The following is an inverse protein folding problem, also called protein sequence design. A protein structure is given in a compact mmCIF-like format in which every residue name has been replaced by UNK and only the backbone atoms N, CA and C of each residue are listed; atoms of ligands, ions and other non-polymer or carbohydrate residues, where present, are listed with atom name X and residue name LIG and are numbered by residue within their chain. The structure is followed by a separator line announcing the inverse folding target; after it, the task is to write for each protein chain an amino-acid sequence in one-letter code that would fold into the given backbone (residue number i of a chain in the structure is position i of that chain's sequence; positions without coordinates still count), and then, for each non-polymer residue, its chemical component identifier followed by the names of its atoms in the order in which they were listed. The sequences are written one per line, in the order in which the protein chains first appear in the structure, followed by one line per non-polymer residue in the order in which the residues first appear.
data_IF_604576889798
#
_entry.id   IF_604576889798
#
_cell.length_a   1.000
_cell.length_b   1.000
_cell.length_c   1.000
_cell.angle_alpha   90.00
_cell.angle_beta   90.00
_cell.angle_gamma   90.00
#
_symmetry.space_group_name_H-M   'P 1'
#
loop_
_entity.id
_entity.type
_entity.pdbx_description
1 polymer ?
#
# COMPACT_ATOMS: atom_id res chain seq x y z
N UNK A 1 27.06 3.91 -60.16
CA UNK A 1 25.88 4.73 -61.58
C UNK A 1 24.73 4.96 -60.75
N UNK A 2 24.68 6.81 -60.81
CA UNK A 2 23.30 7.33 -60.26
C UNK A 2 23.37 7.35 -59.07
N UNK A 3 23.01 8.67 -58.53
CA UNK A 3 22.35 9.98 -58.59
C UNK A 3 22.26 10.75 -57.10
N UNK A 4 23.24 11.50 -56.99
CA UNK A 4 23.01 13.40 -57.16
C UNK A 4 21.75 13.95 -56.41
N UNK A 5 21.28 14.54 -55.58
CA UNK A 5 21.84 15.22 -54.40
C UNK A 5 20.93 16.51 -53.96
N UNK A 6 21.12 17.42 -52.54
CA UNK A 6 20.53 18.45 -52.82
C UNK A 6 18.95 18.66 -52.13
N UNK A 7 18.50 19.32 -51.23
CA UNK A 7 18.61 20.22 -50.27
C UNK A 7 17.21 20.64 -49.78
N UNK A 8 17.72 22.15 -48.59
CA UNK A 8 17.26 22.78 -47.76
C UNK A 8 16.14 22.47 -46.80
N UNK A 9 16.70 22.69 -45.47
CA UNK A 9 16.98 24.31 -44.97
C UNK A 9 16.10 25.00 -44.74
N UNK A 10 15.88 25.41 -43.38
CA UNK A 10 15.30 26.41 -42.47
C UNK A 10 14.72 25.86 -41.06
N UNK A 11 15.49 26.42 -39.80
CA UNK A 11 16.18 27.99 -39.39
C UNK A 11 14.69 28.50 -38.67
N UNK A 12 14.93 29.00 -37.40
CA UNK A 12 14.55 29.67 -36.84
C UNK A 12 14.63 29.42 -35.35
N UNK A 13 14.35 29.84 -34.36
CA UNK A 13 15.34 30.73 -33.30
C UNK A 13 14.61 30.78 -31.76
N UNK A 14 15.95 31.48 -31.14
CA UNK A 14 14.98 32.04 -29.74
C UNK A 14 15.47 31.00 -28.69
N UNK A 15 15.96 31.40 -27.26
CA UNK A 15 16.97 31.82 -27.23
C UNK A 15 17.82 32.48 -26.25
N UNK A 16 19.03 33.06 -26.52
CA UNK A 16 20.39 32.85 -25.37
C UNK A 16 20.40 34.34 -24.70
N UNK A 17 19.65 34.79 -23.68
CA UNK A 17 20.09 35.97 -22.74
C UNK A 17 20.81 35.57 -21.44
N UNK A 18 22.16 35.44 -21.76
CA UNK A 18 23.55 36.13 -21.01
C UNK A 18 22.94 36.88 -20.00
N UNK A 19 23.87 36.70 -18.85
CA UNK A 19 24.58 37.37 -17.88
C UNK A 19 24.65 39.07 -18.00
N UNK A 20 25.36 39.22 -16.99
CA UNK A 20 25.59 40.61 -16.52
C UNK A 20 24.64 41.65 -15.75
N UNK A 21 24.56 41.89 -14.34
CA UNK A 21 25.70 43.42 -13.88
C UNK A 21 25.60 42.34 -12.16
N UNK A 22 26.79 42.65 -11.78
CA UNK A 22 27.20 42.91 -9.89
C UNK A 22 26.91 44.48 -10.03
N UNK A 23 25.57 44.57 -9.00
CA UNK A 23 25.77 46.01 -8.80
C UNK A 23 26.69 46.48 -7.45
N UNK A 24 27.73 46.73 -7.33
CA UNK A 24 28.64 47.10 -6.62
C UNK A 24 28.14 47.91 -5.50
N UNK A 25 28.53 47.88 -4.17
CA UNK A 25 28.14 48.39 -2.97
C UNK A 25 29.80 48.22 -2.51
N UNK A 26 29.97 50.06 -2.29
CA UNK A 26 31.35 50.54 -1.49
C UNK A 26 31.13 50.39 -0.42
N UNK A 27 32.69 49.85 0.23
CA UNK A 27 33.46 49.66 1.95
C UNK A 27 33.50 51.09 2.36
N UNK A 28 32.51 51.30 3.36
CA UNK A 28 32.70 51.99 4.22
C UNK A 28 31.90 51.46 5.69
N UNK A 29 32.19 51.13 6.35
CA UNK A 29 32.42 50.72 7.92
C UNK A 29 33.12 49.24 8.13
N UNK A 30 34.54 49.55 8.75
CA UNK A 30 35.48 48.62 9.73
C UNK A 30 35.12 48.67 11.27
N UNK A 31 33.98 47.90 11.72
CA UNK A 31 35.16 47.19 13.23
C UNK A 31 34.04 46.66 13.91
N UNK A 32 34.16 45.15 13.64
CA UNK A 32 34.31 44.27 14.97
C UNK A 32 32.54 43.63 15.28
N UNK A 33 32.67 42.25 14.99
CA UNK A 33 32.60 41.38 15.61
C UNK A 33 32.56 39.98 14.24
N UNK A 34 33.59 38.58 14.79
CA UNK A 34 33.98 37.72 14.25
C UNK A 34 32.41 36.77 14.15
N UNK A 35 31.65 36.16 13.26
CA UNK A 35 31.59 34.94 13.11
C UNK A 35 30.46 34.03 13.76
N UNK A 36 29.56 34.14 13.56
CA UNK A 36 28.87 32.64 13.27
C UNK A 36 27.29 33.08 12.56
N UNK A 37 27.25 31.87 11.24
CA UNK A 37 26.03 32.31 10.30
C UNK A 37 24.84 31.71 11.18
N UNK A 38 23.70 32.24 10.61
CA UNK A 38 22.45 31.82 10.92
C UNK A 38 22.47 30.45 10.53
N UNK A 39 21.48 30.05 11.12
CA UNK A 39 21.25 28.36 10.90
C UNK A 39 20.00 28.62 10.45
N UNK A 40 19.86 28.65 8.80
CA UNK A 40 18.56 27.89 8.30
C UNK A 40 17.81 27.09 8.35
N UNK A 41 16.18 27.75 9.14
CA UNK A 41 15.34 26.97 9.59
C UNK A 41 15.20 25.68 8.46
N UNK A 42 15.63 24.67 8.86
CA UNK A 42 15.81 23.59 8.56
C UNK A 42 14.07 22.98 9.29
N UNK A 43 13.06 23.16 8.11
CA UNK A 43 11.93 22.04 7.77
C UNK A 43 12.04 20.41 7.93
N UNK A 44 12.34 20.34 9.14
CA UNK A 44 11.94 18.94 9.32
C UNK A 44 11.01 18.78 10.42
N UNK A 45 9.82 18.52 9.89
CA UNK A 45 8.99 17.90 9.90
C UNK A 45 8.61 16.86 9.51
N UNK A 46 9.87 16.04 10.07
CA UNK A 46 9.46 14.76 9.73
C UNK A 46 8.50 14.06 10.51
N UNK A 47 7.12 13.75 10.00
CA UNK A 47 6.42 13.05 10.51
C UNK A 47 7.35 12.08 11.09
N UNK A 48 7.32 11.59 11.91
CA UNK A 48 8.11 10.43 12.29
C UNK A 48 6.77 9.34 12.33
N UNK A 49 6.39 9.05 11.69
CA UNK A 49 5.36 7.54 10.93
C UNK A 49 6.45 6.68 12.67
N UNK A 50 5.37 6.92 12.95
CA UNK A 50 4.92 5.49 14.29
C UNK A 50 4.65 4.55 13.13
N UNK A 51 6.02 3.88 12.46
CA UNK A 51 5.52 2.60 12.31
C UNK A 51 4.97 2.18 13.11
N UNK A 52 3.81 1.72 12.82
CA UNK A 52 3.16 1.07 14.09
C UNK A 52 3.61 -0.49 14.27
N UNK A 53 4.27 -0.60 15.40
CA UNK A 53 5.16 -1.98 15.54
C UNK A 53 3.95 -3.12 15.72
N UNK A 54 2.63 -2.85 16.51
CA UNK A 54 1.75 -3.94 16.32
C UNK A 54 0.42 -3.22 15.35
N UNK A 55 -0.31 -4.12 14.29
CA UNK A 55 -1.61 -4.05 14.14
C UNK A 55 -2.48 -5.15 14.87
N UNK A 56 -3.51 -4.67 14.83
CA UNK A 56 -4.62 -5.48 14.95
C UNK A 56 -6.24 -5.52 14.46
N UNK A 57 -7.03 -6.56 13.50
CA UNK A 57 -8.42 -6.55 13.04
C UNK A 57 -9.50 -7.30 14.05
N UNK A 58 -10.12 -6.60 14.33
CA UNK A 58 -10.85 -7.36 15.93
C UNK A 58 -12.43 -7.09 15.21
N UNK A 59 -13.40 -7.92 15.49
CA UNK A 59 -14.60 -8.14 14.88
C UNK A 59 -15.82 -8.99 14.53
N UNK A 60 -16.21 -9.19 13.24
CA UNK A 60 -17.12 -9.93 12.94
C UNK A 60 -16.79 -10.21 11.53
N UNK A 61 -16.37 -11.32 10.98
CA UNK A 61 -16.10 -11.45 9.33
C UNK A 61 -16.86 -12.85 9.37
N UNK A 62 -17.35 -12.65 8.22
CA UNK A 62 -17.86 -14.21 7.60
C UNK A 62 -19.04 -14.84 8.93
N UNK A 63 -19.99 -13.97 9.13
CA UNK A 63 -20.67 -14.64 10.66
C UNK A 63 -19.77 -15.18 11.68
N UNK A 64 -18.74 -14.92 11.70
CA UNK A 64 -17.57 -15.68 12.95
C UNK A 64 -16.56 -14.21 13.19
N UNK A 65 -16.30 -14.62 14.63
CA UNK A 65 -15.13 -13.51 15.29
C UNK A 65 -14.09 -13.56 14.46
N UNK A 66 -13.51 -12.45 14.57
CA UNK A 66 -11.88 -12.37 13.87
C UNK A 66 -11.23 -11.60 15.19
N UNK A 67 -10.30 -11.70 15.28
CA UNK A 67 -9.09 -11.16 16.40
C UNK A 67 -7.85 -11.78 15.42
N UNK A 68 -7.54 -10.98 15.05
CA UNK A 68 -5.72 -11.10 14.32
C UNK A 68 -5.13 -9.93 14.42
N UNK A 69 -3.76 -10.63 15.21
CA UNK A 69 -2.77 -9.70 15.12
C UNK A 69 -1.35 -9.85 14.41
N UNK A 70 -0.85 -8.62 13.81
CA UNK A 70 -0.18 -8.59 13.15
C UNK A 70 1.26 -7.36 13.68
N UNK A 71 2.31 -8.08 14.04
CA UNK A 71 3.50 -8.25 14.82
C UNK A 71 4.39 -7.68 13.11
N UNK A 72 4.46 -6.84 13.20
CA UNK A 72 5.91 -5.86 12.09
C UNK A 72 7.46 -5.65 12.65
N UNK A 73 7.33 -6.33 13.78
CA UNK A 73 8.83 -6.52 14.06
C UNK A 73 9.14 -7.94 13.96
N UNK A 74 8.50 -8.66 14.80
CA UNK A 74 8.93 -10.08 14.78
C UNK A 74 8.12 -10.71 13.02
N UNK A 75 7.39 -10.09 12.66
CA UNK A 75 6.66 -10.49 11.13
C UNK A 75 6.05 -11.38 11.19
N UNK A 76 5.13 -11.27 12.08
CA UNK A 76 4.34 -12.32 12.71
C UNK A 76 2.94 -12.23 12.06
N UNK A 77 1.73 -13.30 11.64
CA UNK A 77 0.09 -12.84 12.18
C UNK A 77 -0.25 -13.90 13.14
N UNK A 78 -0.59 -13.52 13.89
CA UNK A 78 -1.30 -14.50 14.87
C UNK A 78 -2.31 -14.08 15.62
N UNK A 79 -3.56 -15.30 15.55
CA UNK A 79 -4.43 -15.02 16.89
C UNK A 79 -5.99 -16.02 15.87
N UNK A 80 -6.97 -15.45 15.85
CA UNK A 80 -8.35 -16.09 15.32
C UNK A 80 -9.14 -15.54 14.59
N UNK A 81 -9.03 -16.54 13.51
CA UNK A 81 -10.61 -16.37 12.86
C UNK A 81 -11.29 -17.59 12.21
N UNK A 82 -12.18 -17.16 11.75
CA UNK A 82 -13.61 -18.57 11.82
C UNK A 82 -13.28 -19.56 12.74
N UNK A 83 -13.73 -19.08 13.96
CA UNK A 83 -12.91 -20.14 14.98
C UNK A 83 -11.65 -20.83 14.91
N UNK A 84 -11.11 -21.06 14.34
CA UNK A 84 -9.31 -21.22 13.82
C UNK A 84 -8.66 -20.69 14.35
N UNK A 85 -7.24 -21.01 14.70
CA UNK A 85 -5.96 -20.15 15.14
C UNK A 85 -5.43 -19.87 13.67
N UNK A 86 -5.02 -18.66 13.59
CA UNK A 86 -3.90 -18.16 12.79
C UNK A 86 -2.61 -17.81 13.31
N UNK A 87 -1.81 -18.60 12.70
CA UNK A 87 -0.18 -18.71 12.95
C UNK A 87 0.58 -18.11 12.07
N UNK A 88 0.97 -17.26 11.23
CA UNK A 88 2.06 -17.31 9.63
C UNK A 88 3.13 -16.44 10.49
N UNK A 89 4.24 -16.71 9.97
CA UNK A 89 5.59 -16.28 9.75
C UNK A 89 5.65 -15.50 8.36
N UNK A 90 6.34 -14.20 8.42
CA UNK A 90 6.64 -13.44 7.11
C UNK A 90 8.01 -13.43 6.95
N UNK A 91 9.04 -13.83 5.81
CA UNK A 91 10.07 -13.35 5.40
C UNK A 91 10.41 -12.53 4.61
N UNK A 92 10.53 -11.48 4.98
CA UNK A 92 10.92 -10.46 3.64
C UNK A 92 12.27 -10.35 2.99
N UNK A 93 12.84 -11.30 3.58
CA UNK A 93 14.69 -11.55 3.26
C UNK A 93 14.37 -12.65 1.94
N UNK A 94 13.55 -13.94 2.06
CA UNK A 94 13.16 -15.13 1.44
C UNK A 94 12.38 -14.86 0.53
N UNK A 95 11.57 -13.88 0.86
CA UNK A 95 10.30 -13.27 -0.03
C UNK A 95 9.02 -14.39 0.45
N UNK A 96 8.78 -14.74 1.49
CA UNK A 96 7.62 -15.99 2.03
C UNK A 96 7.03 -15.60 2.98
N UNK A 97 5.95 -16.54 2.90
CA UNK A 97 4.65 -16.59 4.12
C UNK A 97 4.20 -17.62 4.33
N UNK A 98 4.64 -18.35 5.76
CA UNK A 98 4.47 -19.94 6.20
C UNK A 98 3.71 -19.60 6.87
N UNK A 99 3.47 -20.97 7.71
CA UNK A 99 2.26 -21.24 8.30
C UNK A 99 1.40 -21.79 8.40
N UNK A 100 0.00 -21.55 9.35
CA UNK A 100 -1.57 -22.19 9.34
C UNK A 100 -2.18 -20.81 9.28
N UNK A 101 -3.67 -21.25 8.68
CA UNK A 101 -4.48 -19.99 8.93
C UNK A 101 -5.68 -21.47 8.63
N UNK A 102 -6.91 -20.90 9.45
CA UNK A 102 -8.26 -21.91 8.91
C UNK A 102 -7.73 -23.31 9.42
N UNK A 103 -7.26 -23.88 9.87
CA UNK A 103 -6.75 -25.29 10.30
C UNK A 103 -5.72 -25.44 8.97
N UNK A 104 -5.41 -24.92 7.87
CA UNK A 104 -4.62 -24.89 6.50
C UNK A 104 -3.65 -24.30 6.74
N UNK A 105 -2.72 -25.15 5.91
CA UNK A 105 -0.80 -24.42 5.67
C UNK A 105 -1.14 -23.11 5.16
N UNK A 106 -0.22 -22.81 5.39
CA UNK A 106 0.30 -22.08 4.59
C UNK A 106 1.28 -21.75 4.15
N UNK A 107 1.20 -21.46 2.78
CA UNK A 107 2.83 -21.38 2.05
C UNK A 107 2.40 -20.54 0.20
N UNK A 108 2.99 -19.20 0.93
CA UNK A 108 2.94 -18.60 0.17
C UNK A 108 4.50 -17.74 -0.80
N UNK A 109 4.58 -16.86 -1.72
CA UNK A 109 5.83 -15.88 -1.93
C UNK A 109 5.07 -14.90 -2.07
N UNK A 110 5.71 -13.80 -2.08
CA UNK A 110 4.93 -12.50 -2.67
C UNK A 110 6.30 -12.03 -2.86
N UNK A 111 6.13 -10.95 -4.22
CA UNK A 111 6.82 -9.56 -4.51
C UNK A 111 6.10 -8.24 -4.29
N UNK A 112 7.04 -7.47 -3.96
CA UNK A 112 6.66 -5.92 -3.46
C UNK A 112 7.39 -4.68 -4.08
N UNK A 113 6.85 -4.21 -4.68
CA UNK A 113 7.11 -2.67 -4.76
C UNK A 113 6.45 -2.06 -4.45
N UNK A 114 6.26 -0.49 -4.52
CA UNK A 114 5.56 0.34 -3.56
C UNK A 114 4.34 0.87 -3.92
N UNK A 115 4.35 0.35 -5.43
CA UNK A 115 2.91 0.35 -6.58
C UNK A 115 1.98 -0.78 -6.18
N UNK A 116 2.97 -1.32 -6.07
CA UNK A 116 1.95 -3.45 -6.12
C UNK A 116 2.91 -4.01 -5.29
N UNK A 117 1.75 -5.55 -5.09
CA UNK A 117 2.18 -6.63 -4.69
C UNK A 117 1.66 -7.43 -5.25
N UNK A 118 2.32 -8.64 -5.61
CA UNK A 118 1.87 -10.11 -5.95
C UNK A 118 2.01 -10.61 -5.07
N UNK A 119 1.15 -11.95 -4.74
CA UNK A 119 1.28 -13.01 -3.53
C UNK A 119 0.92 -14.36 -4.07
N UNK A 120 1.45 -15.41 -4.43
CA UNK A 120 1.33 -16.87 -5.29
C UNK A 120 1.96 -17.64 -4.05
N UNK A 121 0.97 -18.87 -4.17
CA UNK A 121 1.25 -20.12 -3.36
C UNK A 121 0.05 -20.79 -2.80
N UNK A 122 0.23 -21.63 -2.00
CA UNK A 122 -1.10 -22.13 -1.66
C UNK A 122 -1.45 -21.57 0.07
N UNK A 123 -3.06 -21.37 0.17
CA UNK A 123 -3.58 -21.06 1.26
C UNK A 123 -4.81 -22.19 1.68
N UNK A 124 -5.35 -21.94 2.55
CA UNK A 124 -6.54 -23.00 2.54
C UNK A 124 -6.60 -23.99 1.98
N UNK A 125 -5.51 -25.23 1.91
CA UNK A 125 -5.46 -26.10 0.78
C UNK A 125 -5.79 -26.07 -0.83
N UNK A 126 -5.81 -24.83 -1.23
CA UNK A 126 -5.64 -24.54 -2.43
C UNK A 126 -5.05 -23.50 -2.99
N UNK A 127 -4.97 -23.38 -4.26
CA UNK A 127 -4.19 -22.40 -5.22
C UNK A 127 -4.26 -20.94 -4.62
N UNK A 128 -3.51 -19.58 -4.69
CA UNK A 128 -3.71 -18.44 -4.12
C UNK A 128 -2.65 -17.61 -5.45
N UNK A 129 -3.13 -16.81 -6.25
CA UNK A 129 -2.53 -15.50 -6.43
C UNK A 129 -2.99 -14.75 -6.56
N UNK A 130 -2.85 -13.41 -6.16
CA UNK A 130 -3.31 -12.19 -6.52
C UNK A 130 -2.27 -11.23 -6.65
N UNK A 131 -2.46 -10.07 -7.41
CA UNK A 131 -2.03 -9.03 -7.64
C UNK A 131 -2.63 -7.82 -6.90
N UNK A 132 -2.13 -6.50 -5.72
CA UNK A 132 -2.62 -5.57 -5.91
C UNK A 132 -2.06 -4.96 -6.05
N UNK A 133 -2.57 -3.63 -7.19
CA UNK A 133 -2.14 -2.69 -7.66
C UNK A 133 -2.64 -1.40 -6.84
N UNK A 134 -1.76 -0.64 -6.56
CA UNK A 134 -2.42 0.72 -5.55
C UNK A 134 -2.41 1.97 -6.60
N UNK A 135 -1.55 2.15 -7.64
CA UNK A 135 -2.21 2.78 -8.53
C UNK A 135 -3.27 2.94 -9.39
N UNK A 136 -4.07 2.00 -9.85
CA UNK A 136 -4.68 1.28 -10.21
C UNK A 136 -6.29 1.27 -9.16
N UNK A 137 -5.80 0.94 -7.87
CA UNK A 137 -6.82 0.90 -7.06
C UNK A 137 -7.71 -0.56 -7.29
N UNK A 138 -6.92 -1.58 -7.73
CA UNK A 138 -7.26 -3.25 -8.11
C UNK A 138 -6.73 -3.85 -7.30
N UNK A 139 -7.10 -5.34 -6.42
CA UNK A 139 -6.41 -6.38 -6.05
C UNK A 139 -7.37 -7.07 -7.65
N UNK A 140 -6.81 -8.19 -8.11
CA UNK A 140 -7.10 -8.66 -9.42
C UNK A 140 -5.88 -10.34 -9.01
N UNK A 141 -6.84 -11.39 -9.25
CA UNK A 141 -6.46 -12.98 -9.15
C UNK A 141 -7.33 -13.75 -9.34
N UNK A 142 -6.95 -14.63 -8.54
CA UNK A 142 -7.90 -16.08 -8.14
C UNK A 142 -7.41 -16.73 -6.77
N UNK A 143 -8.28 -16.68 -6.08
CA UNK A 143 -7.88 -17.98 -4.58
C UNK A 143 -8.89 -18.92 -4.51
N UNK A 144 -8.76 -20.09 -3.97
CA UNK A 144 -9.46 -21.32 -3.98
C UNK A 144 -10.01 -21.71 -5.55
N UNK A 145 -8.90 -21.78 -6.44
CA UNK A 145 -9.78 -21.80 -8.00
C UNK A 145 -10.75 -20.87 -8.59
N UNK A 146 -10.66 -20.00 -7.77
CA UNK A 146 -12.30 -19.12 -7.98
C UNK A 146 -11.60 -17.72 -8.21
N UNK A 147 -12.14 -16.44 -9.18
CA UNK A 147 -11.34 -15.18 -9.96
C UNK A 147 -12.03 -14.41 -8.56
N UNK A 148 -10.63 -13.32 -8.41
CA UNK A 148 -10.54 -12.39 -7.25
C UNK A 148 -10.80 -11.29 -8.01
N UNK A 149 -11.43 -10.05 -7.96
CA UNK A 149 -11.28 -8.61 -8.53
C UNK A 149 -11.63 -8.21 -7.51
N UNK A 150 -11.37 -6.68 -6.76
CA UNK A 150 -11.62 -5.97 -5.86
C UNK A 150 -11.54 -4.50 -6.57
N UNK A 151 -12.20 -3.83 -6.21
CA UNK A 151 -11.64 -2.44 -6.88
C UNK A 151 -11.71 -1.22 -5.71
N UNK A 152 -10.72 -0.38 -5.33
CA UNK A 152 -11.08 0.60 -4.81
C UNK A 152 -10.34 1.84 -4.72
N UNK A 153 -10.76 3.02 -4.60
CA UNK A 153 -10.35 4.05 -4.63
C UNK A 153 -9.64 4.73 -3.28
N UNK A 154 -7.91 4.85 -3.25
CA UNK A 154 -7.49 5.12 -2.01
C UNK A 154 -6.66 6.57 -2.67
N UNK A 155 -7.90 7.55 -2.67
CA UNK A 155 -7.27 8.75 -2.76
C UNK A 155 -6.66 9.44 -1.60
N UNK A 156 -5.51 9.65 -2.07
CA UNK A 156 -3.98 9.99 -0.84
C UNK A 156 -4.23 11.59 -1.32
N UNK A 157 -4.50 12.59 0.21
CA UNK A 157 -4.43 13.62 0.46
C UNK A 157 -5.47 14.93 -0.09
N UNK A 158 -6.59 14.39 -0.36
CA UNK A 158 -7.90 15.15 -0.39
C UNK A 158 -8.30 14.85 1.19
N UNK A 159 -8.53 16.16 2.35
CA UNK A 159 -9.35 16.42 3.04
C UNK A 159 -10.57 15.70 3.43
N UNK A 160 -11.46 15.30 2.55
CA UNK A 160 -12.81 15.03 2.32
C UNK A 160 -13.18 13.66 2.16
N UNK A 161 -12.32 12.99 1.81
CA UNK A 161 -12.74 11.36 2.07
C UNK A 161 -11.96 10.53 2.95
N UNK A 162 -12.61 10.38 3.56
CA UNK A 162 -12.28 9.61 4.79
C UNK A 162 -12.92 7.90 4.71
N UNK A 163 -14.01 8.18 3.53
CA UNK A 163 -14.04 6.84 3.36
C UNK A 163 -13.74 6.07 2.02
N UNK A 164 -12.75 4.97 2.14
CA UNK A 164 -12.93 4.24 1.04
C UNK A 164 -14.13 3.30 0.75
N UNK A 165 -14.37 2.97 -0.47
CA UNK A 165 -15.40 1.88 -0.93
C UNK A 165 -14.84 1.00 -1.76
N UNK A 166 -14.86 -0.74 -1.27
CA UNK A 166 -13.92 -1.73 -1.70
C UNK A 166 -15.25 -2.66 -2.61
N UNK A 167 -15.13 -2.45 -4.20
CA UNK A 167 -16.35 -3.12 -4.79
C UNK A 167 -15.47 -4.57 -5.53
N UNK A 168 -16.73 -5.40 -5.67
CA UNK A 168 -15.75 -6.78 -6.86
C UNK A 168 -16.75 -7.59 -6.88
N UNK A 169 -15.74 -8.58 -6.13
CA UNK A 169 -15.70 -10.05 -6.11
C UNK A 169 -15.03 -11.37 -5.96
N UNK A 170 -15.13 -11.80 -4.98
CA UNK A 170 -14.51 -13.25 -4.62
C UNK A 170 -14.63 -13.99 -4.40
N UNK A 171 -14.11 -15.11 -5.66
CA UNK A 171 -14.48 -16.32 -6.34
C UNK A 171 -16.37 -15.94 -7.47
N UNK A 172 -17.10 -16.43 -6.84
CA UNK A 172 -18.45 -16.21 -7.48
C UNK A 172 -19.94 -14.93 -6.14
N UNK A 173 -19.11 -14.87 -5.24
CA UNK A 173 -19.70 -14.00 -4.54
C UNK A 173 -19.24 -12.61 -4.27
N UNK A 174 -20.33 -11.53 -4.17
CA UNK A 174 -19.51 -10.10 -3.97
C UNK A 174 -18.74 -9.66 -2.95
N UNK A 175 -18.17 -9.06 -3.13
CA UNK A 175 -17.45 -7.82 -2.40
C UNK A 175 -18.03 -6.67 -2.22
N UNK A 176 -18.76 -5.83 -0.91
CA UNK A 176 -18.98 -4.73 -1.37
C UNK A 176 -18.57 -4.15 0.43
N UNK A 177 -17.45 -3.39 0.42
CA UNK A 177 -17.03 -2.84 1.82
C UNK A 177 -17.14 -1.58 2.03
N UNK A 178 -17.09 -0.90 2.95
CA UNK A 178 -16.53 0.80 3.35
C UNK A 178 -15.81 0.65 4.38
N UNK A 179 -14.80 1.25 4.55
CA UNK A 179 -13.14 1.51 5.32
C UNK A 179 -13.52 3.26 5.63
N UNK A 180 -13.59 3.35 6.27
CA UNK A 180 -13.41 4.53 7.34
C UNK A 180 -11.59 4.72 7.87
N UNK A 181 -11.11 5.40 7.59
CA UNK A 181 -10.04 6.20 7.76
C UNK A 181 -9.54 6.34 8.76
N UNK A 182 -10.56 7.13 9.16
CA UNK A 182 -10.73 7.77 10.55
C UNK A 182 -10.81 7.04 12.25
N UNK A 183 -11.83 6.41 12.18
CA UNK A 183 -12.18 4.88 12.68
C UNK A 183 -11.53 3.70 12.95
N UNK A 184 -10.68 3.67 11.47
CA UNK A 184 -10.05 2.26 11.30
C UNK A 184 -11.39 0.82 10.58
N UNK A 185 -12.64 1.38 10.80
CA UNK A 185 -13.18 0.99 10.76
C UNK A 185 -14.31 0.19 9.06
N UNK A 186 -14.29 -1.36 9.37
CA UNK A 186 -14.48 -1.57 7.58
C UNK A 186 -15.33 -2.38 7.51
N UNK A 187 -16.86 -1.95 7.13
CA UNK A 187 -18.13 -2.90 6.91
C UNK A 187 -18.70 -3.08 6.00
N UNK A 188 -19.42 -3.86 6.16
CA UNK A 188 -20.41 -4.15 4.67
C UNK A 188 -20.35 -6.01 4.20
N UNK A 189 -20.27 -6.68 2.83
CA UNK A 189 -20.28 -7.74 3.27
C UNK A 189 -19.26 -8.21 2.03
N UNK A 190 -18.95 -9.36 2.53
CA UNK A 190 -18.09 -10.36 1.56
C UNK A 190 -18.45 -11.59 2.14
N UNK A 191 -18.34 -12.18 0.53
CA UNK A 191 -19.32 -13.61 0.70
C UNK A 191 -20.49 -13.27 1.02
N UNK A 192 -21.42 -12.82 0.69
CA UNK A 192 -22.72 -12.70 1.09
C UNK A 192 -22.80 -12.56 2.70
N UNK A 193 -21.88 -12.82 3.35
CA UNK A 193 -22.17 -12.45 4.92
C UNK A 193 -21.67 -10.96 5.48
N UNK A 194 -22.02 -10.75 6.42
CA UNK A 194 -21.73 -9.13 6.71
C UNK A 194 -20.23 -9.17 7.38
N UNK A 195 -19.20 -8.07 7.19
CA UNK A 195 -18.17 -7.73 7.55
C UNK A 195 -18.61 -6.44 8.41
N UNK A 196 -17.69 -6.54 9.54
CA UNK A 196 -17.72 -5.11 11.02
C UNK A 196 -16.39 -5.57 11.92
N UNK A 197 -15.39 -4.94 10.91
CA UNK A 197 -13.88 -5.34 11.79
C UNK A 197 -13.58 -3.89 12.10
N UNK A 198 -12.66 -4.00 12.92
CA UNK A 198 -12.12 -2.62 13.54
C UNK A 198 -10.20 -2.82 12.76
N UNK A 199 -9.88 -2.18 12.14
CA UNK A 199 -8.61 -1.92 11.77
C UNK A 199 -8.06 -1.28 13.13
N UNK A 200 -7.15 -1.62 14.01
CA UNK A 200 -6.29 -0.70 14.84
C UNK A 200 -4.68 -0.79 14.47
N UNK A 201 -4.24 0.58 14.51
CA UNK A 201 -2.61 0.77 13.77
C UNK A 201 -2.19 -0.13 12.75
N UNK A 202 -3.58 -0.47 11.55
CA UNK A 202 -3.00 -1.16 10.33
C UNK A 202 -4.08 -0.15 9.53
N UNK A 203 -3.76 -0.20 8.32
CA UNK A 203 -4.67 0.05 7.36
C UNK A 203 -5.29 -0.79 6.25
N UNK A 204 -5.78 -0.64 5.10
CA UNK A 204 -6.30 -0.89 4.21
C UNK A 204 -5.45 -1.52 3.14
N UNK A 205 -4.05 -0.99 3.28
CA UNK A 205 -2.92 -1.88 2.98
C UNK A 205 -2.78 -3.24 3.27
N UNK A 206 -2.27 -3.07 4.62
CA UNK A 206 -2.19 -4.35 5.22
C UNK A 206 -3.63 -5.60 5.18
N UNK A 207 -4.92 -4.85 5.39
CA UNK A 207 -5.96 -5.81 5.02
C UNK A 207 -5.83 -6.67 3.93
N UNK A 208 -5.51 -5.80 2.69
CA UNK A 208 -5.84 -6.04 1.07
C UNK A 208 -4.36 -7.25 0.97
N UNK A 209 -3.20 -7.00 1.20
CA UNK A 209 -1.86 -7.60 1.22
C UNK A 209 -2.33 -8.97 1.65
N UNK A 210 -3.21 -8.96 2.88
CA UNK A 210 -3.03 -10.87 3.83
C UNK A 210 -4.31 -10.63 3.33
N UNK A 211 -5.18 -10.47 2.11
CA UNK A 211 -6.34 -10.89 1.79
C UNK A 211 -6.78 -12.40 1.64
N UNK A 212 -5.95 -13.81 1.51
CA UNK A 212 -5.91 -14.88 1.55
C UNK A 212 -6.30 -15.54 2.95
N UNK A 213 -6.14 -14.51 3.90
CA UNK A 213 -6.64 -14.38 5.18
C UNK A 213 -8.07 -15.10 5.34
N UNK A 214 -8.96 -13.66 4.64
CA UNK A 214 -10.22 -13.74 4.84
C UNK A 214 -11.19 -14.36 3.51
N UNK A 215 -10.27 -14.82 2.33
CA UNK A 215 -10.89 -15.02 0.95
C UNK A 215 -11.37 -17.01 1.56
N UNK A 216 -10.94 -17.45 2.30
CA UNK A 216 -10.48 -18.70 2.15
C UNK A 216 -12.13 -19.62 2.58
N UNK A 217 -13.36 -18.74 2.64
CA UNK A 217 -14.74 -19.87 3.14
C UNK A 217 -15.54 -19.42 1.60
N UNK A 218 -15.58 -20.28 0.85
CA UNK A 218 -16.87 -20.53 -0.15
C UNK A 218 -17.25 -21.81 -0.40
#
# INVERSE_FOLDING_TARGET
MKRTFLFAAALLAAGQARAVELNSMTAADVAGTAIAAEPAAVESGEKASYAVKMGTIRGGMNGSPADVKINKLDWTITGGMNHSPVDVAIDHEARTIKGGANLSPVDLRFEWSKEKVLVEGGANRSPVSYLADWEKGELTGYANNAPLKITFDMKEGQAGENIVELTGYAGRAPVSLSYNKVSGRLTGAMNRAPVDVTLVNCDLYDFLQYFFLFAGRN
#
